data_IF_980876749184
#
_entry.id   IF_980876749184
#
_cell.length_a   1.000
_cell.length_b   1.000
_cell.length_c   1.000
_cell.angle_alpha   90.00
_cell.angle_beta   90.00
_cell.angle_gamma   90.00
#
_symmetry.space_group_name_H-M   'P 1'
#
loop_
_entity.id
_entity.type
_entity.pdbx_description
1 polymer ?
#
# COMPACT_ATOMS: atom_id res chain seq x y z
N UNK A 1 15.21 0.66 28.97
CA UNK A 1 15.53 1.30 27.50
C UNK A 1 13.94 1.43 26.62
N UNK A 2 13.13 0.28 26.83
CA UNK A 2 12.07 -0.31 26.28
C UNK A 2 10.92 1.17 25.67
N UNK A 3 10.34 1.76 27.03
CA UNK A 3 9.90 2.71 26.49
C UNK A 3 9.92 3.96 25.71
N UNK A 4 11.21 4.51 25.58
CA UNK A 4 12.02 4.80 24.80
C UNK A 4 11.69 4.89 23.49
N UNK A 5 12.38 3.58 22.96
CA UNK A 5 12.79 2.73 21.65
C UNK A 5 11.40 2.70 21.34
N UNK A 6 10.14 2.36 22.17
CA UNK A 6 9.27 2.32 21.62
C UNK A 6 8.16 3.77 21.01
N UNK A 7 8.31 4.98 21.94
CA UNK A 7 8.27 6.17 21.55
C UNK A 7 9.02 6.73 20.51
N UNK A 8 9.98 6.08 19.80
CA UNK A 8 10.79 6.75 18.56
C UNK A 8 10.59 5.88 17.50
N UNK A 9 10.24 4.97 17.78
CA UNK A 9 9.36 3.87 17.14
C UNK A 9 8.04 4.28 16.44
N UNK A 10 7.16 4.72 17.62
CA UNK A 10 5.64 5.32 16.76
C UNK A 10 5.56 6.65 16.21
N UNK A 11 6.86 7.65 16.75
CA UNK A 11 6.91 8.87 16.14
C UNK A 11 7.16 8.66 14.17
N UNK A 12 8.05 7.48 14.23
CA UNK A 12 8.44 7.04 13.01
C UNK A 12 7.20 7.05 11.82
N UNK A 13 6.39 5.84 12.74
CA UNK A 13 5.18 5.32 12.75
C UNK A 13 4.03 6.09 12.37
N UNK A 14 4.16 7.25 13.05
CA UNK A 14 3.26 8.44 12.64
C UNK A 14 3.67 9.37 11.64
N UNK A 15 4.41 9.65 11.20
CA UNK A 15 5.10 10.43 10.10
C UNK A 15 4.71 9.30 8.69
N UNK A 16 4.18 8.18 8.58
CA UNK A 16 4.02 7.50 7.25
C UNK A 16 2.95 7.25 7.23
N UNK A 17 2.37 8.20 7.58
CA UNK A 17 0.42 8.61 7.61
C UNK A 17 0.53 9.06 6.34
N UNK A 18 -0.73 8.79 5.19
CA UNK A 18 -1.53 7.37 5.50
C UNK A 18 -0.86 6.54 5.08
N UNK A 19 -1.37 5.37 5.07
CA UNK A 19 -0.70 3.94 4.88
C UNK A 19 -1.84 2.84 3.97
N UNK A 20 -1.36 2.22 2.63
CA UNK A 20 -2.42 1.31 2.39
C UNK A 20 -1.70 0.10 2.26
N UNK A 21 -1.54 -0.64 2.33
CA UNK A 21 -0.89 -2.06 2.20
C UNK A 21 -1.57 -3.06 1.08
N UNK A 22 -0.44 -2.82 -0.17
CA UNK A 22 -1.11 -3.14 -1.47
C UNK A 22 -0.33 -2.41 -2.54
N UNK A 23 -0.90 -2.61 -3.72
CA UNK A 23 -0.97 -2.08 -5.23
C UNK A 23 -1.57 -1.37 -5.74
N UNK A 24 -1.23 -0.17 -6.59
CA UNK A 24 -1.93 0.73 -7.10
C UNK A 24 -1.85 0.56 -9.01
N UNK A 25 -2.53 0.33 -9.86
CA UNK A 25 -2.27 -0.38 -11.31
C UNK A 25 -3.21 0.46 -11.92
N UNK A 26 -2.94 0.61 -13.01
CA UNK A 26 -3.81 1.59 -14.16
C UNK A 26 -3.90 0.01 -15.18
N UNK A 27 -5.09 -0.10 -15.38
CA UNK A 27 -5.72 -1.33 -16.06
C UNK A 27 -6.56 -0.88 -17.28
N UNK A 28 -6.88 -1.59 -18.39
CA UNK A 28 -7.69 -1.88 -19.60
C UNK A 28 -8.64 -2.09 -19.15
N UNK A 29 -9.98 -1.87 -18.82
CA UNK A 29 -11.15 -2.54 -18.68
C UNK A 29 -12.35 -1.46 -19.83
N UNK A 30 -13.12 -2.89 -20.43
CA UNK A 30 -14.30 -2.52 -21.33
C UNK A 30 -15.08 -1.76 -20.21
N UNK A 31 -15.72 -0.72 -20.96
CA UNK A 31 -16.92 0.19 -20.54
C UNK A 31 -18.61 -0.46 -20.57
N UNK A 32 -19.18 -0.13 -20.02
CA UNK A 32 -20.37 -0.73 -19.95
C UNK A 32 -21.28 0.11 -21.22
N UNK A 33 -21.00 0.77 -22.03
CA UNK A 33 -21.16 1.31 -22.78
C UNK A 33 -21.63 0.70 -24.25
N UNK A 34 -22.87 0.34 -24.75
CA UNK A 34 -23.44 -0.52 -25.95
C UNK A 34 -22.57 0.10 -26.83
N UNK A 35 -22.12 -0.91 -28.04
CA UNK A 35 -20.56 -0.63 -28.94
C UNK A 35 -19.88 0.82 -29.02
N UNK A 36 -19.35 0.60 -27.52
CA UNK A 36 -18.22 1.90 -27.45
C UNK A 36 -17.27 1.12 -28.48
N UNK A 37 -16.82 2.61 -29.50
CA UNK A 37 -15.79 2.22 -30.66
C UNK A 37 -14.16 1.96 -30.01
N UNK A 38 -13.84 2.69 -28.70
CA UNK A 38 -12.59 2.39 -28.22
C UNK A 38 -12.97 0.57 -27.63
N UNK A 39 -14.02 0.16 -27.36
CA UNK A 39 -14.10 -0.84 -26.40
C UNK A 39 -13.39 -1.96 -27.66
N UNK A 40 -14.49 -1.66 -28.98
CA UNK A 40 -14.28 -2.63 -30.16
C UNK A 40 -13.24 -2.13 -31.07
N UNK A 41 -12.28 -1.53 -30.70
CA UNK A 41 -10.66 -1.64 -31.27
C UNK A 41 -9.93 -2.21 -30.63
N UNK A 42 -9.83 -2.67 -29.20
CA UNK A 42 -9.24 -3.37 -28.55
C UNK A 42 -8.44 -2.42 -27.54
N UNK A 43 -8.76 -1.32 -27.39
CA UNK A 43 -8.18 0.27 -26.88
C UNK A 43 -8.37 -0.22 -25.82
N UNK A 44 -9.71 -0.36 -25.31
CA UNK A 44 -10.08 -0.13 -23.72
C UNK A 44 -10.21 1.11 -22.92
N UNK A 45 -11.06 1.26 -22.03
CA UNK A 45 -10.50 2.42 -20.94
C UNK A 45 -9.54 2.20 -19.80
N UNK A 46 -8.66 3.18 -19.82
CA UNK A 46 -8.03 3.37 -18.36
C UNK A 46 -9.07 3.82 -17.33
N UNK A 47 -8.51 2.36 -16.36
CA UNK A 47 -9.21 2.54 -15.30
C UNK A 47 -7.69 2.27 -13.76
N UNK A 48 -7.86 3.16 -12.84
CA UNK A 48 -6.97 2.83 -11.68
C UNK A 48 -7.83 1.62 -11.08
N UNK A 49 -6.95 0.77 -10.08
CA UNK A 49 -7.47 -0.07 -9.43
C UNK A 49 -6.61 0.06 -8.41
N UNK A 50 -7.05 -0.46 -7.20
CA UNK A 50 -5.97 -0.87 -5.92
C UNK A 50 -6.35 -2.28 -5.50
N UNK A 51 -5.40 -3.14 -5.37
CA UNK A 51 -5.17 -4.58 -5.04
C UNK A 51 -4.48 -4.39 -3.98
N UNK A 52 -5.18 -5.31 -3.17
CA UNK A 52 -4.56 -5.86 -1.64
C UNK A 52 -4.95 -7.00 -1.17
N UNK A 53 -4.57 -7.37 -0.18
CA UNK A 53 -5.12 -8.94 0.56
C UNK A 53 -5.65 -7.74 1.95
N UNK A 54 -6.86 -9.05 2.67
CA UNK A 54 -7.57 -8.51 3.74
C UNK A 54 -7.70 -9.49 4.41
N UNK A 55 -7.41 -10.32 5.58
CA UNK A 55 -7.86 -11.46 6.36
C UNK A 55 -7.76 -12.67 5.34
N UNK A 56 -5.99 -12.68 4.59
CA UNK A 56 -6.06 -14.04 3.20
C UNK A 56 -6.73 -13.97 2.33
N UNK A 57 -8.16 -12.82 2.15
CA UNK A 57 -8.54 -12.66 0.99
C UNK A 57 -8.16 -11.68 -0.09
N UNK A 58 -7.94 -11.72 -1.56
CA UNK A 58 -7.80 -10.69 -2.17
C UNK A 58 -8.92 -10.00 -2.45
N UNK A 59 -8.65 -8.54 -2.21
CA UNK A 59 -9.39 -7.56 -2.77
C UNK A 59 -9.08 -6.42 -3.87
N UNK A 60 -10.38 -6.37 -4.61
CA UNK A 60 -9.59 -5.42 -5.61
C UNK A 60 -10.72 -4.01 -5.70
N UNK A 61 -10.30 -2.46 -5.96
CA UNK A 61 -11.09 -1.68 -6.08
C UNK A 61 -10.70 -0.40 -6.65
N UNK A 62 -11.85 0.05 -7.25
CA UNK A 62 -11.69 1.33 -8.24
C UNK A 62 -11.35 2.63 -7.85
N UNK A 63 -10.11 3.02 -7.96
CA UNK A 63 -9.43 4.18 -7.39
C UNK A 63 -9.96 5.22 -8.15
N UNK A 64 -10.69 6.38 -7.88
CA UNK A 64 -10.82 7.68 -8.64
C UNK A 64 -9.49 8.19 -9.24
N UNK A 65 -9.02 8.97 -10.38
CA UNK A 65 -8.27 9.42 -11.33
C UNK A 65 -7.50 10.86 -10.19
N UNK A 66 -8.89 11.38 -9.35
CA UNK A 66 -8.33 12.62 -8.64
C UNK A 66 -7.52 11.55 -7.29
N UNK A 67 -7.61 11.09 -6.87
CA UNK A 67 -7.15 9.92 -5.59
C UNK A 67 -5.71 9.57 -6.17
N UNK A 68 -5.47 9.09 -7.08
CA UNK A 68 -4.28 8.77 -7.72
C UNK A 68 -3.21 9.05 -6.92
N UNK A 69 -2.56 10.09 -6.67
CA UNK A 69 -1.30 10.61 -6.14
C UNK A 69 -1.34 10.25 -4.48
N UNK A 70 -2.28 10.21 -4.24
CA UNK A 70 -2.78 9.91 -2.47
C UNK A 70 -2.56 8.54 -2.35
N UNK A 71 -3.23 7.50 -3.19
CA UNK A 71 -2.98 6.11 -2.94
C UNK A 71 -1.96 5.43 -3.30
N UNK A 72 -1.17 6.48 -4.26
CA UNK A 72 0.35 6.06 -4.48
C UNK A 72 1.38 6.29 -3.42
N UNK A 73 1.00 7.65 -2.95
CA UNK A 73 1.57 8.09 -1.34
C UNK A 73 1.62 7.08 -0.05
N UNK A 74 0.42 6.83 -0.34
CA UNK A 74 -0.01 5.59 0.87
C UNK A 74 0.71 4.02 1.00
N UNK A 75 0.62 3.73 -0.47
CA UNK A 75 1.53 2.54 -0.79
C UNK A 75 2.82 2.13 -0.71
N UNK A 76 3.69 3.45 -0.99
CA UNK A 76 5.12 3.82 -0.45
C UNK A 76 4.88 3.75 0.82
N UNK A 77 4.39 4.70 1.58
CA UNK A 77 4.40 4.82 2.90
C UNK A 77 4.27 3.40 3.75
N UNK A 78 3.77 2.48 3.16
CA UNK A 78 3.09 0.82 3.79
C UNK A 78 4.36 0.18 3.69
N UNK A 79 5.52 0.29 2.52
CA UNK A 79 6.41 -0.30 2.31
C UNK A 79 7.61 0.23 3.43
N UNK A 80 7.92 1.76 3.50
CA UNK A 80 8.31 1.67 4.28
C UNK A 80 8.35 1.43 5.67
N UNK A 81 6.98 1.64 6.05
CA UNK A 81 6.38 0.76 7.36
C UNK A 81 6.45 -0.76 7.58
N UNK A 82 6.40 -1.19 6.55
CA UNK A 82 6.94 -2.50 6.75
C UNK A 82 8.36 -3.08 6.63
N UNK A 83 9.06 -1.89 6.30
CA UNK A 83 11.09 -1.79 6.65
C UNK A 83 10.76 -1.48 7.69
N UNK A 84 10.11 -0.79 8.82
CA UNK A 84 10.63 -0.46 10.09
C UNK A 84 10.01 -1.00 11.08
N UNK A 85 9.08 -2.15 10.54
CA UNK A 85 8.31 -3.80 11.05
C UNK A 85 9.71 -4.68 10.91
N UNK A 86 10.29 -4.71 10.18
CA UNK A 86 11.33 -5.62 10.17
C UNK A 86 12.73 -5.45 10.83
N UNK A 87 12.78 -3.99 10.93
CA UNK A 87 14.25 -3.54 11.14
C UNK A 87 13.96 -3.38 12.74
N UNK A 88 12.64 -3.70 13.37
CA UNK A 88 12.35 -3.81 15.20
C UNK A 88 12.26 -5.05 15.36
N UNK A 89 11.79 -5.99 14.57
CA UNK A 89 11.88 -7.61 14.32
C UNK A 89 13.52 -8.05 14.83
N UNK A 90 14.53 -7.31 14.05
CA UNK A 90 15.77 -7.28 14.17
C UNK A 90 16.10 -6.93 15.67
N UNK A 91 16.13 -6.11 15.74
CA UNK A 91 16.57 -5.44 17.25
C UNK A 91 15.87 -6.07 18.58
N UNK A 92 14.58 -6.70 18.42
CA UNK A 92 14.29 -7.48 19.74
C UNK A 92 15.24 -9.06 19.68
N UNK A 93 14.99 -9.56 18.21
CA UNK A 93 15.79 -10.59 18.45
C UNK A 93 17.86 -10.60 19.45
N UNK A 94 18.06 -9.35 18.51
CA UNK A 94 19.60 -9.10 18.88
C UNK A 94 19.85 -8.45 20.53
N UNK A 95 18.28 -7.95 21.16
CA UNK A 95 18.07 -7.68 22.93
C UNK A 95 18.44 -8.95 23.53
N UNK A 96 17.31 -9.77 22.78
CA UNK A 96 17.18 -11.08 23.57
C UNK A 96 18.13 -11.94 23.63
N UNK A 97 19.19 -11.94 22.34
CA UNK A 97 20.20 -12.80 22.54
C UNK A 97 21.73 -12.05 23.78
N UNK A 98 21.19 -10.58 24.38
CA UNK A 98 22.07 -9.97 25.28
C UNK A 98 23.43 -9.35 24.06
N UNK A 99 23.10 -9.16 22.74
CA UNK A 99 24.15 -8.47 22.33
C UNK A 99 23.88 -6.95 22.08
N UNK A 100 23.29 -6.04 22.97
CA UNK A 100 22.78 -4.89 22.91
C UNK A 100 25.07 -4.07 22.95
#
# INVERSE_FOLDING_TARGET
EDEAAKAAFLDKVAELWPVARGTVSLVRKPCNRKRCSACASGKRHPALIFTCRVGGRGRCLHVRKCDEALMRRATENCRKLEALLAEEGVRLVESLRGED
#
